data_IF_926655883737
#
_entry.id   IF_926655883737
#
_cell.length_a   1.000
_cell.length_b   1.000
_cell.length_c   1.000
_cell.angle_alpha   90.00
_cell.angle_beta   90.00
_cell.angle_gamma   90.00
#
_symmetry.space_group_name_H-M   'P 1'
#
loop_
_entity.id
_entity.type
_entity.pdbx_description
1 polymer ?
#
# COMPACT_ATOMS: atom_id res chain seq x y z
N UNK A 1 -2.88 -16.91 21.04
CA UNK A 1 -1.84 -16.42 20.31
C UNK A 1 -1.28 -16.72 19.38
N UNK A 2 -1.67 -16.86 18.11
CA UNK A 2 -1.08 -17.79 16.99
C UNK A 2 0.56 -16.54 16.03
N UNK A 3 1.93 -17.17 16.69
CA UNK A 3 2.87 -16.31 15.91
C UNK A 3 2.67 -17.19 14.39
N UNK A 4 3.05 -16.06 13.60
CA UNK A 4 3.16 -16.36 12.27
C UNK A 4 4.72 -15.73 11.55
N UNK A 5 5.10 -16.57 11.08
CA UNK A 5 6.28 -16.53 9.98
C UNK A 5 5.95 -15.31 8.69
N UNK A 6 7.04 -14.27 8.27
CA UNK A 6 7.11 -13.28 6.79
C UNK A 6 6.86 -14.01 5.94
N UNK A 7 7.23 -15.59 6.09
CA UNK A 7 7.17 -16.39 4.57
C UNK A 7 5.87 -16.17 3.82
N UNK A 8 6.05 -15.32 2.53
CA UNK A 8 4.94 -15.39 1.64
C UNK A 8 4.26 -13.98 1.87
N UNK A 9 4.93 -12.85 2.49
CA UNK A 9 4.87 -11.44 2.36
C UNK A 9 4.99 -10.67 1.49
N UNK A 10 4.32 -9.72 0.64
CA UNK A 10 4.59 -8.55 0.02
C UNK A 10 4.47 -7.43 -0.37
N UNK A 11 5.37 -6.62 -0.61
CA UNK A 11 5.65 -5.31 -0.92
C UNK A 11 5.56 -4.78 -1.69
N UNK A 12 4.34 -3.43 -2.11
CA UNK A 12 3.88 -2.88 -3.17
C UNK A 12 4.70 -1.20 -2.78
N UNK A 13 5.11 -0.95 -3.92
CA UNK A 13 5.44 0.61 -4.24
C UNK A 13 5.04 0.73 -5.32
N UNK A 14 4.43 2.01 -5.32
CA UNK A 14 3.27 2.52 -6.33
C UNK A 14 3.21 2.01 -7.63
N UNK A 15 2.38 0.90 -7.43
CA UNK A 15 1.68 0.01 -8.50
C UNK A 15 3.18 -0.85 -8.69
N UNK A 16 4.47 -0.90 -8.14
CA UNK A 16 5.27 -2.24 -8.66
C UNK A 16 5.23 -3.47 -7.18
N UNK A 17 5.39 -5.03 -8.20
CA UNK A 17 5.22 -5.79 -6.85
C UNK A 17 7.06 -5.85 -7.25
N UNK A 18 7.67 -5.12 -6.09
CA UNK A 18 9.31 -5.44 -5.54
C UNK A 18 9.15 -6.73 -4.92
N UNK A 19 8.69 -7.41 -4.14
CA UNK A 19 8.41 -8.49 -2.95
C UNK A 19 9.99 -9.24 -3.35
N UNK A 20 10.34 -9.84 -5.10
CA UNK A 20 10.87 -10.35 -5.16
C UNK A 20 12.45 -9.93 -4.64
N UNK A 21 12.75 -8.52 -4.78
CA UNK A 21 13.88 -8.13 -4.21
C UNK A 21 14.06 -7.60 -3.08
N UNK A 22 12.89 -8.02 -1.91
CA UNK A 22 13.12 -7.60 -0.65
C UNK A 22 13.43 -8.87 -0.27
N UNK A 23 14.63 -8.62 0.56
CA UNK A 23 15.03 -9.63 1.28
C UNK A 23 14.92 -9.99 2.80
N UNK A 24 14.30 -8.27 3.49
CA UNK A 24 13.77 -8.75 4.84
C UNK A 24 12.92 -7.23 5.45
N UNK A 25 12.29 -7.07 5.89
CA UNK A 25 11.47 -5.84 6.81
C UNK A 25 11.91 -5.74 7.79
N UNK A 26 12.91 -4.46 7.84
CA UNK A 26 14.02 -4.14 8.94
C UNK A 26 12.81 -3.60 10.08
N UNK A 27 11.92 -2.90 9.69
CA UNK A 27 10.95 -2.37 10.81
C UNK A 27 9.48 -1.66 10.37
N UNK A 28 8.66 -1.64 10.72
CA UNK A 28 7.55 -0.66 10.44
C UNK A 28 7.40 -0.23 11.76
N UNK A 29 7.38 1.54 11.39
CA UNK A 29 7.37 1.83 13.08
C UNK A 29 6.22 3.60 12.74
N UNK A 30 5.50 3.60 13.77
CA UNK A 30 4.82 5.09 14.22
C UNK A 30 5.84 5.70 15.43
N UNK A 31 6.29 6.16 15.07
CA UNK A 31 6.56 7.23 16.19
C UNK A 31 6.53 8.58 16.72
N UNK A 32 6.19 9.08 17.64
CA UNK A 32 5.55 10.58 18.05
C UNK A 32 6.96 11.55 18.57
N UNK A 33 6.83 12.61 18.15
CA UNK A 33 7.86 13.56 18.61
C UNK A 33 7.69 13.87 20.38
N UNK A 34 8.39 14.20 21.07
CA UNK A 34 8.05 14.39 22.12
C UNK A 34 8.74 15.93 22.67
N UNK A 35 7.79 16.60 23.31
CA UNK A 35 8.22 17.58 24.02
C UNK A 35 8.13 17.82 25.23
N UNK A 36 9.33 18.30 25.91
CA UNK A 36 9.55 18.66 27.43
C UNK A 36 8.77 19.84 27.82
N UNK A 37 8.00 19.99 28.51
CA UNK A 37 6.74 20.80 28.99
C UNK A 37 7.33 21.26 30.42
N UNK A 38 8.42 20.45 31.30
CA UNK A 38 8.42 20.36 32.60
C UNK A 38 8.89 21.95 33.42
N UNK A 39 8.46 22.62 34.25
CA UNK A 39 8.53 23.97 34.65
C UNK A 39 9.41 23.46 35.70
N UNK A 40 10.05 24.40 36.26
CA UNK A 40 11.48 23.98 37.41
C UNK A 40 10.43 24.01 38.95
N UNK A 41 9.33 24.07 38.35
CA UNK A 41 8.33 24.26 40.02
C UNK A 41 7.56 22.72 39.82
N UNK A 42 8.08 22.15 38.68
CA UNK A 42 7.26 20.49 38.79
C UNK A 42 7.98 19.94 39.81
N UNK A 43 6.91 18.69 40.10
CA UNK A 43 7.42 17.67 40.74
C UNK A 43 7.83 16.32 40.00
N UNK A 44 6.74 16.17 39.12
CA UNK A 44 6.78 15.48 37.58
C UNK A 44 7.01 15.78 36.66
N UNK A 45 7.76 15.07 35.30
CA UNK A 45 7.74 15.76 33.99
C UNK A 45 6.29 15.68 33.60
N UNK A 46 6.21 16.39 32.62
CA UNK A 46 5.34 16.98 32.39
C UNK A 46 5.79 16.74 30.43
N UNK A 47 4.80 15.78 29.86
CA UNK A 47 5.65 15.87 28.37
C UNK A 47 4.37 15.91 27.40
N UNK A 48 4.59 16.81 26.13
CA UNK A 48 3.16 17.02 24.95
C UNK A 48 3.68 16.28 24.21
N UNK A 49 2.88 15.13 23.24
CA UNK A 49 2.72 14.28 21.90
C UNK A 49 2.77 15.84 21.17
N UNK A 50 4.44 15.34 20.35
CA UNK A 50 4.22 15.76 19.14
C UNK A 50 3.65 15.34 17.64
N UNK A 51 4.05 15.50 16.74
CA UNK A 51 3.38 15.34 15.15
C UNK A 51 3.54 13.64 14.82
N UNK A 52 2.93 12.71 14.33
CA UNK A 52 3.58 11.36 14.22
C UNK A 52 4.27 11.36 12.63
N UNK A 53 5.34 10.78 13.16
CA UNK A 53 5.93 10.44 12.11
C UNK A 53 5.81 8.51 11.87
N UNK A 54 5.65 8.25 10.26
CA UNK A 54 6.10 6.62 10.50
C UNK A 54 6.88 6.24 9.32
N UNK A 55 7.76 5.37 9.57
CA UNK A 55 8.83 4.84 8.73
C UNK A 55 8.70 2.83 8.25
N UNK A 56 8.94 3.10 7.08
CA UNK A 56 8.96 1.60 6.49
C UNK A 56 10.19 0.99 6.05
N UNK A 57 10.97 0.10 6.75
CA UNK A 57 12.49 0.02 6.47
C UNK A 57 12.40 -1.62 5.97
N UNK A 58 13.49 -1.41 4.77
CA UNK A 58 13.58 -3.19 4.52
C UNK A 58 14.79 -3.04 3.33
N UNK A 59 15.03 -4.18 3.73
CA UNK A 59 16.63 -4.85 3.09
C UNK A 59 16.50 -5.37 1.61
N UNK A 60 16.79 -5.05 0.47
CA UNK A 60 16.88 -5.34 -1.03
C UNK A 60 18.30 -6.02 -1.09
N UNK A 61 18.07 -7.01 -2.35
CA UNK A 61 19.18 -7.29 -3.31
C UNK A 61 18.91 -6.25 -3.98
N UNK A 62 20.19 -6.09 -4.71
CA UNK A 62 19.86 -5.01 -5.70
C UNK A 62 19.64 -5.55 -7.24
N UNK A 63 18.76 -4.68 -7.78
CA UNK A 63 17.90 -5.15 -9.38
C UNK A 63 18.16 -3.73 -10.10
N UNK A 64 18.98 -3.51 -11.18
CA UNK A 64 18.89 -2.71 -11.94
C UNK A 64 17.84 -2.52 -13.33
N UNK A 65 17.38 -3.98 -13.26
CA UNK A 65 15.92 -4.30 -14.26
C UNK A 65 15.42 -3.23 -14.26
N UNK A 66 15.39 -2.43 -15.73
CA UNK A 66 14.75 -1.38 -16.38
C UNK A 66 13.27 -1.83 -16.52
N UNK A 67 12.54 -2.90 -16.24
CA UNK A 67 11.38 -3.44 -16.53
C UNK A 67 11.42 -3.41 -18.04
N UNK A 68 11.62 -4.70 -18.77
CA UNK A 68 11.24 -5.21 -20.06
C UNK A 68 9.69 -5.04 -19.78
N UNK A 69 8.54 -4.32 -18.74
CA UNK A 69 7.29 -4.85 -19.02
C UNK A 69 6.93 -4.02 -17.50
N UNK A 70 5.91 -3.65 -17.73
CA UNK A 70 5.00 -2.41 -17.35
C UNK A 70 5.36 -2.75 -15.66
N UNK A 71 5.57 -3.89 -15.29
CA UNK A 71 5.39 -4.32 -13.44
C UNK A 71 6.90 -4.75 -13.53
N UNK A 72 7.97 -4.65 -14.20
CA UNK A 72 8.86 -5.47 -13.25
C UNK A 72 10.33 -4.46 -13.42
N UNK A 73 9.86 -3.60 -12.51
CA UNK A 73 10.87 -2.40 -12.26
C UNK A 73 11.74 -2.82 -11.04
N UNK A 74 13.10 -3.20 -11.02
CA UNK A 74 13.77 -3.63 -9.93
C UNK A 74 13.57 -1.92 -9.07
N UNK A 75 13.87 -2.15 -7.56
CA UNK A 75 14.08 -1.54 -6.62
C UNK A 75 14.92 -0.33 -6.59
N UNK A 76 15.79 -0.54 -6.75
CA UNK A 76 17.19 -0.02 -7.43
C UNK A 76 16.76 1.56 -8.93
N UNK A 77 16.16 1.28 -9.67
CA UNK A 77 15.45 1.95 -10.63
C UNK A 77 13.89 2.47 -10.34
N UNK A 78 13.21 1.63 -9.59
CA UNK A 78 12.15 2.73 -8.99
C UNK A 78 12.86 3.87 -7.48
N UNK A 79 13.43 3.56 -7.07
CA UNK A 79 13.76 4.34 -6.35
C UNK A 79 14.80 5.77 -6.79
N UNK A 80 15.52 5.42 -7.89
CA UNK A 80 16.83 6.40 -8.79
C UNK A 80 16.04 7.03 -9.71
N UNK A 81 15.05 6.06 -9.95
CA UNK A 81 14.38 6.35 -11.71
C UNK A 81 13.84 8.02 -11.58
N UNK A 82 13.44 8.36 -10.66
CA UNK A 82 12.71 9.63 -10.30
C UNK A 82 13.15 10.90 -10.94
N UNK A 83 12.38 11.61 -11.65
CA UNK A 83 12.94 13.04 -12.16
C UNK A 83 13.14 14.19 -11.00
N UNK A 84 14.82 14.33 -10.85
CA UNK A 84 15.00 15.44 -9.75
C UNK A 84 14.27 16.53 -9.88
N UNK A 85 13.83 16.23 -8.61
CA UNK A 85 12.75 17.55 -8.11
C UNK A 85 11.12 17.28 -8.42
N UNK A 86 10.96 16.56 -8.93
CA UNK A 86 9.57 15.72 -8.94
C UNK A 86 9.33 14.73 -7.21
N UNK A 87 8.95 15.90 -6.26
CA UNK A 87 8.52 14.95 -5.42
C UNK A 87 7.19 14.40 -5.06
N UNK A 88 6.68 13.28 -5.85
CA UNK A 88 5.61 12.56 -5.74
C UNK A 88 5.33 12.11 -4.86
N UNK A 89 4.60 11.75 -3.84
CA UNK A 89 4.87 10.75 -2.86
C UNK A 89 4.31 9.05 -3.29
N UNK A 90 4.87 8.40 -2.79
CA UNK A 90 4.80 6.85 -3.20
C UNK A 90 3.85 5.97 -2.36
N UNK A 91 2.90 5.54 -2.80
CA UNK A 91 2.35 4.32 -1.91
C UNK A 91 3.02 3.33 -1.34
N UNK A 92 3.24 2.91 -0.10
CA UNK A 92 3.72 1.30 0.22
C UNK A 92 2.72 0.90 0.84
N UNK A 93 3.02 -0.51 0.57
CA UNK A 93 2.14 -0.93 1.07
C UNK A 93 2.53 -2.59 1.40
N UNK A 94 2.85 -2.83 2.56
CA UNK A 94 3.74 -4.20 3.06
C UNK A 94 2.05 -4.83 3.44
N UNK A 95 2.11 -6.07 2.66
CA UNK A 95 1.03 -7.04 2.79
C UNK A 95 1.43 -8.12 3.72
N UNK A 96 0.74 -8.78 4.78
CA UNK A 96 1.40 -9.69 5.63
C UNK A 96 0.45 -10.72 5.40
N UNK A 97 0.70 -11.57 4.31
CA UNK A 97 0.24 -12.49 3.78
C UNK A 97 -0.22 -12.18 2.44
N UNK A 98 -0.65 -13.31 1.26
CA UNK A 98 -0.81 -13.18 0.44
C UNK A 98 -2.99 -13.32 0.09
N UNK A 99 -3.77 -13.87 1.34
CA UNK A 99 -5.06 -14.01 1.39
C UNK A 99 -6.01 -12.52 1.34
N UNK A 100 -7.33 -12.45 0.81
CA UNK A 100 -7.91 -11.79 1.23
C UNK A 100 -7.97 -11.62 3.20
N UNK A 101 -8.44 -10.54 3.51
CA UNK A 101 -9.10 -10.14 4.60
C UNK A 101 -7.29 -10.29 5.43
N UNK A 102 -5.97 -10.36 4.72
CA UNK A 102 -5.07 -10.61 5.76
C UNK A 102 -4.54 -8.76 6.06
N UNK A 103 -3.83 -8.43 7.37
CA UNK A 103 -3.17 -7.14 7.14
C UNK A 103 -2.20 -6.56 6.73
N UNK A 104 -2.44 -5.70 6.05
CA UNK A 104 -1.82 -4.67 5.65
C UNK A 104 -1.23 -3.01 6.19
N UNK A 105 -0.20 -3.11 5.54
CA UNK A 105 0.26 -2.04 6.24
C UNK A 105 0.62 -0.64 5.28
N UNK A 106 0.06 0.41 5.15
CA UNK A 106 0.13 1.32 3.91
C UNK A 106 0.59 2.36 4.59
N UNK A 107 1.46 3.34 3.83
CA UNK A 107 2.37 4.29 4.15
C UNK A 107 2.28 4.78 2.81
N UNK A 108 1.94 6.35 2.87
CA UNK A 108 2.09 7.52 2.18
C UNK A 108 3.81 7.57 2.15
N UNK A 109 4.80 7.82 1.57
CA UNK A 109 6.17 8.33 1.52
C UNK A 109 6.66 9.12 0.83
N UNK A 110 6.89 10.49 1.18
CA UNK A 110 7.54 11.22 0.27
C UNK A 110 9.20 11.35 0.73
N UNK A 111 10.05 10.43 1.66
CA UNK A 111 11.32 10.83 1.60
C UNK A 111 11.46 9.19 1.53
N UNK A 112 12.48 8.84 0.64
CA UNK A 112 13.32 7.29 0.66
C UNK A 112 14.90 7.30 1.29
N UNK A 113 15.52 6.99 2.45
CA UNK A 113 16.70 6.56 2.17
C UNK A 113 17.22 5.40 1.57
N UNK A 114 17.81 5.68 0.16
CA UNK A 114 18.37 4.14 -0.27
C UNK A 114 20.31 4.23 -0.18
N UNK A 115 20.69 3.17 0.55
CA UNK A 115 22.21 3.01 0.26
C UNK A 115 22.82 1.57 -0.55
N UNK A 116 23.57 1.12 -1.27
CA UNK A 116 23.77 0.68 -1.39
C UNK A 116 25.27 0.01 -0.72
N UNK A 117 25.46 -1.37 -0.56
CA UNK A 117 26.53 -2.35 0.11
C UNK A 117 26.95 -2.74 -0.19
N UNK A 118 28.15 -3.24 -0.82
CA UNK A 118 28.96 -4.39 -1.28
C UNK A 118 29.50 -5.20 -0.31
N UNK A 119 28.90 -6.62 0.11
CA UNK A 119 29.93 -7.30 0.70
C UNK A 119 31.26 -7.86 0.57
N UNK A 120 31.83 -8.83 1.27
CA UNK A 120 32.92 -9.07 1.18
C UNK A 120 32.79 -10.36 -0.11
N UNK A 121 31.54 -11.11 -0.10
CA UNK A 121 31.15 -12.16 -0.72
C UNK A 121 30.88 -11.89 -2.45
N UNK A 122 30.75 -9.95 -2.38
CA UNK A 122 30.80 -9.52 -3.85
C UNK A 122 29.01 -9.41 -4.12
N UNK A 123 28.27 -9.95 -3.39
CA UNK A 123 27.14 -9.17 -3.32
C UNK A 123 26.41 -7.91 -2.79
N UNK A 124 25.94 -7.31 -3.71
CA UNK A 124 24.80 -6.32 -3.56
C UNK A 124 23.84 -6.15 -3.05
N UNK A 125 23.71 -5.02 -1.87
CA UNK A 125 22.76 -5.26 -0.96
C UNK A 125 22.39 -3.82 -0.60
N UNK A 126 20.85 -3.60 -0.61
CA UNK A 126 20.65 -2.26 -0.54
C UNK A 126 19.73 -2.08 0.87
N UNK A 127 19.74 -0.95 1.25
CA UNK A 127 18.68 -0.78 2.60
C UNK A 127 18.31 0.79 2.29
N UNK A 128 16.71 0.72 2.63
CA UNK A 128 16.19 1.61 2.30
C UNK A 128 14.80 1.50 3.35
N UNK A 129 14.78 3.36 3.65
CA UNK A 129 14.01 3.62 4.80
C UNK A 129 13.07 4.92 4.03
N UNK A 130 11.71 4.41 3.91
CA UNK A 130 10.63 5.06 3.50
C UNK A 130 9.88 5.75 4.50
N UNK A 131 9.78 7.42 4.53
CA UNK A 131 9.37 8.21 5.23
C UNK A 131 8.17 8.60 5.12
N UNK A 132 7.73 8.85 6.00
CA UNK A 132 5.90 9.35 6.48
C UNK A 132 5.74 10.93 5.60
N UNK A 133 4.69 11.45 4.68
CA UNK A 133 4.91 12.67 3.94
C UNK A 133 4.09 13.52 5.64
N UNK A 134 3.78 13.36 6.42
CA UNK A 134 3.21 14.20 7.87
C UNK A 134 2.31 15.01 7.31
N UNK A 135 1.28 14.93 6.03
CA UNK A 135 1.09 15.88 5.59
C UNK A 135 -0.85 15.82 6.16
N UNK A 136 -0.86 15.94 7.29
CA UNK A 136 -2.44 15.43 7.53
C UNK A 136 -2.69 14.78 8.08
N UNK A 137 -1.86 13.00 7.93
CA UNK A 137 -2.75 12.28 7.28
C UNK A 137 -1.68 11.16 9.07
N UNK A 138 -2.45 10.05 9.18
CA UNK A 138 -1.60 9.47 10.13
C UNK A 138 -0.31 8.64 9.13
N UNK A 139 0.91 8.68 10.26
CA UNK A 139 2.02 8.45 9.26
C UNK A 139 2.04 6.86 9.00
N UNK A 140 1.15 5.89 9.40
CA UNK A 140 0.78 4.43 8.93
C UNK A 140 -0.63 4.19 8.99
N UNK A 141 -1.17 3.56 7.95
CA UNK A 141 -2.31 2.77 8.43
C UNK A 141 -2.66 0.97 8.06
N UNK A 142 -2.49 0.52 9.50
CA UNK A 142 -2.76 -1.28 9.15
C UNK A 142 -4.35 -0.94 8.48
N UNK A 143 -4.51 -1.91 7.46
CA UNK A 143 -6.25 -2.74 6.77
C UNK A 143 -6.06 -3.67 6.69
N UNK A 144 -7.10 -4.01 6.24
CA UNK A 144 -7.28 -5.43 5.61
C UNK A 144 -7.38 -5.08 4.38
N UNK A 145 -6.64 -6.63 3.64
CA UNK A 145 -6.55 -6.67 2.20
C UNK A 145 -8.42 -6.92 2.05
N UNK A 146 -8.21 -6.41 0.67
CA UNK A 146 -9.75 -6.44 0.04
C UNK A 146 -9.45 -7.33 -1.58
N UNK A 147 -8.07 -8.12 -1.74
CA UNK A 147 -8.14 -8.34 -3.19
C UNK A 147 -6.76 -9.39 -2.43
N UNK A 148 -6.62 -10.83 -2.84
CA UNK A 148 -5.27 -11.39 -2.71
C UNK A 148 -4.10 -10.25 -2.84
N UNK A 149 -3.17 -10.73 -2.54
CA UNK A 149 -1.81 -9.64 -2.32
C UNK A 149 -1.90 -9.23 -3.76
N UNK A 150 -1.65 -9.77 -5.32
CA UNK A 150 -1.90 -9.17 -6.43
C UNK A 150 -3.27 -10.05 -6.92
N UNK A 151 -4.11 -9.49 -7.42
CA UNK A 151 -5.50 -10.36 -7.88
C UNK A 151 -5.15 -10.30 -9.30
N UNK A 152 -4.92 -11.26 -10.53
CA UNK A 152 -5.17 -11.27 -11.49
C UNK A 152 -6.05 -11.67 -11.86
N UNK A 153 -6.89 -10.68 -13.14
CA UNK A 153 -8.16 -11.25 -13.73
C UNK A 153 -8.47 -11.14 -15.51
N UNK A 154 -8.87 -11.55 -16.08
CA UNK A 154 -8.74 -11.96 -17.69
C UNK A 154 -10.03 -11.07 -17.95
N UNK A 155 -11.33 -11.18 -16.45
CA UNK A 155 -12.62 -10.82 -17.11
C UNK A 155 -13.28 -9.97 -15.93
N UNK A 156 -14.62 -9.92 -15.87
CA UNK A 156 -15.05 -8.62 -14.87
C UNK A 156 -15.13 -9.96 -13.89
N UNK A 157 -14.89 -9.41 -12.44
CA UNK A 157 -15.33 -10.15 -11.29
C UNK A 157 -15.60 -9.45 -9.86
N UNK A 158 -16.27 -10.57 -9.34
CA UNK A 158 -16.46 -9.66 -8.27
C UNK A 158 -15.12 -11.03 -6.73
N UNK A 159 -14.55 -9.84 -5.74
CA UNK A 159 -13.69 -10.58 -5.04
C UNK A 159 -14.35 -10.67 -3.67
N UNK A 160 -13.91 -11.48 -3.08
CA UNK A 160 -14.33 -11.99 -1.31
C UNK A 160 -14.82 -10.60 -0.62
N UNK A 161 -15.80 -11.06 0.37
CA UNK A 161 -16.13 -10.04 1.30
C UNK A 161 -14.80 -9.78 1.93
N UNK A 162 -14.57 -8.58 3.17
CA UNK A 162 -13.98 -8.74 4.47
C UNK A 162 -15.11 -7.27 5.04
N UNK A 163 -15.04 -8.05 6.26
CA UNK A 163 -15.95 -7.51 7.27
C UNK A 163 -14.94 -6.39 8.20
N UNK A 164 -14.76 -4.80 8.17
CA UNK A 164 -13.91 -3.86 8.21
C UNK A 164 -15.56 -3.02 9.75
N UNK A 165 -16.15 -3.15 9.68
CA UNK A 165 -17.21 -2.27 10.47
C UNK A 165 -17.74 -1.37 9.86
N UNK A 166 -19.08 -0.66 10.35
CA UNK A 166 -19.64 0.44 9.66
C UNK A 166 -19.00 1.29 9.49
N UNK A 167 -18.21 2.92 9.27
CA UNK A 167 -17.27 3.95 9.35
C UNK A 167 -17.48 4.61 8.21
N UNK A 168 -16.80 6.13 8.28
CA UNK A 168 -15.83 6.04 7.69
C UNK A 168 -14.70 5.63 7.28
N UNK A 169 -13.94 5.74 6.21
CA UNK A 169 -12.92 4.80 6.12
C UNK A 169 -12.20 5.63 4.73
N UNK A 170 -10.84 4.72 4.70
CA UNK A 170 -10.10 4.84 3.31
C UNK A 170 -10.09 4.00 2.90
N UNK A 171 -9.74 3.25 1.60
CA UNK A 171 -8.90 2.44 0.61
C UNK A 171 -7.85 3.14 0.15
N UNK A 172 -6.89 1.88 -0.37
CA UNK A 172 -5.46 1.69 -1.21
C UNK A 172 -5.48 0.95 -1.94
N UNK A 173 -5.18 1.52 -2.78
CA UNK A 173 -5.30 0.51 -4.41
C UNK A 173 -4.13 0.27 -5.31
N UNK A 174 -3.23 -0.37 -5.82
CA UNK A 174 -2.34 -0.45 -6.66
C UNK A 174 -2.65 -0.86 -8.01
N UNK A 175 -2.68 -0.41 -9.20
CA UNK A 175 -2.30 -1.08 -10.13
C UNK A 175 -1.10 -1.42 -10.73
N UNK A 176 -1.29 -2.67 -11.43
CA UNK A 176 0.03 -3.36 -11.07
C UNK A 176 0.41 -3.00 -13.36
N UNK A 177 -0.94 -3.51 -13.48
CA UNK A 177 -1.01 -4.10 -14.53
C UNK A 177 -1.97 -3.68 -15.25
N UNK A 178 -2.26 -3.46 -16.51
CA UNK A 178 -3.45 -3.18 -17.69
C UNK A 178 -3.43 -3.58 -19.21
N UNK A 179 -4.44 -4.52 -19.77
CA UNK A 179 -4.28 -4.96 -21.22
C UNK A 179 -5.76 -4.83 -21.31
N UNK A 180 -6.03 -3.98 -22.22
CA UNK A 180 -7.70 -4.16 -22.72
C UNK A 180 -8.21 -2.81 -22.92
N UNK A 181 -9.29 -2.70 -23.86
CA UNK A 181 -10.01 -1.38 -23.80
C UNK A 181 -10.62 -1.24 -22.73
N UNK A 182 -11.28 -1.43 -21.65
CA UNK A 182 -12.46 -0.67 -20.59
C UNK A 182 -11.95 -1.79 -19.22
N UNK A 183 -11.82 -0.69 -18.28
CA UNK A 183 -12.13 -1.83 -17.00
C UNK A 183 -12.34 -0.79 -15.57
N UNK A 184 -13.11 -0.95 -15.10
CA UNK A 184 -13.80 0.05 -13.82
C UNK A 184 -13.24 -0.76 -12.29
N UNK A 185 -12.53 -0.66 -11.40
CA UNK A 185 -12.08 -1.07 -10.21
C UNK A 185 -13.07 -0.23 -9.61
N UNK A 186 -14.36 -0.93 -7.76
CA UNK A 186 -14.95 -0.18 -7.70
C UNK A 186 -14.88 -1.04 -6.20
N UNK A 187 -15.43 -0.20 -4.98
CA UNK A 187 -15.52 -0.91 -3.73
C UNK A 187 -16.99 -1.12 -3.53
N UNK A 188 -17.95 -2.08 -3.42
CA UNK A 188 -19.24 -2.05 -3.04
C UNK A 188 -19.00 -2.35 -1.42
N UNK A 189 -20.09 -2.06 -0.71
CA UNK A 189 -20.36 -2.18 0.50
C UNK A 189 -21.63 -3.35 0.77
N UNK A 190 -21.95 -3.88 2.01
CA UNK A 190 -23.07 -5.01 2.38
C UNK A 190 -22.81 -4.73 3.99
N UNK A 191 -24.56 -5.21 4.58
CA UNK A 191 -24.73 -4.88 5.55
C UNK A 191 -24.45 -6.31 6.41
N UNK A 192 -24.02 -7.39 5.60
CA UNK A 192 -24.34 -9.05 5.47
C UNK A 192 -22.88 -10.01 5.10
N UNK A 193 -22.67 -8.90 3.67
CA UNK A 193 -21.05 -9.55 3.50
C UNK A 193 -21.18 -10.91 2.13
N UNK A 194 -22.91 -10.90 2.28
CA UNK A 194 -23.58 -12.22 1.10
C UNK A 194 -24.40 -11.63 -0.02
N UNK A 195 -25.03 -10.25 0.27
CA UNK A 195 -26.30 -9.82 -0.23
C UNK A 195 -26.54 -8.47 -0.26
N UNK A 196 -27.27 -7.98 -1.17
CA UNK A 196 -27.72 -6.20 -0.79
C UNK A 196 -26.23 -5.25 -1.14
N UNK A 197 -25.55 -5.82 -2.20
CA UNK A 197 -24.20 -5.02 -1.93
C UNK A 197 -24.73 -3.65 -2.91
N UNK A 198 -24.15 -2.40 -2.92
CA UNK A 198 -24.25 -1.31 -3.25
C UNK A 198 -22.78 -0.78 -3.57
N UNK A 199 -22.36 0.17 -4.62
CA UNK A 199 -21.36 0.89 -4.71
C UNK A 199 -21.31 1.64 -3.68
N UNK A 200 -20.05 1.98 -3.31
CA UNK A 200 -19.73 3.31 -2.52
C UNK A 200 -18.74 3.63 -3.02
N UNK A 201 -17.43 3.50 -3.54
CA UNK A 201 -16.54 4.03 -4.75
C UNK A 201 -15.85 3.76 -5.20
N UNK A 202 -15.64 4.42 -6.97
CA UNK A 202 -15.15 4.32 -7.83
C UNK A 202 -13.18 3.85 -7.64
N UNK A 203 -12.53 3.43 -7.61
CA UNK A 203 -11.15 2.90 -6.89
C UNK A 203 -10.21 3.51 -8.60
N UNK A 204 -10.92 3.33 -9.54
CA UNK A 204 -9.95 2.98 -10.45
C UNK A 204 -10.76 3.16 -12.06
N UNK A 205 -10.55 4.07 -12.98
CA UNK A 205 -11.48 3.81 -14.06
C UNK A 205 -10.28 3.96 -15.52
N UNK A 206 -9.91 2.93 -16.24
CA UNK A 206 -8.97 3.03 -17.83
C UNK A 206 -9.11 4.13 -18.33
N UNK A 207 -10.01 4.79 -18.45
CA UNK A 207 -10.21 5.49 -19.14
C UNK A 207 -10.58 7.27 -18.72
N UNK A 208 -9.79 7.50 -17.19
CA UNK A 208 -9.83 8.28 -16.37
C UNK A 208 -9.03 8.43 -16.12
N UNK A 209 -8.25 7.15 -15.54
CA UNK A 209 -7.14 7.48 -13.85
C UNK A 209 -5.82 7.52 -14.76
N UNK A 210 -5.38 7.15 -15.97
CA UNK A 210 -4.26 7.00 -16.56
C UNK A 210 -3.38 5.42 -16.54
N UNK A 211 -2.69 5.28 -17.08
CA UNK A 211 -2.11 4.11 -17.46
C UNK A 211 -1.13 3.41 -16.21
N UNK A 212 -1.56 2.01 -15.68
CA UNK A 212 -0.68 1.72 -14.29
C UNK A 212 0.59 1.09 -15.08
N UNK A 213 1.77 1.00 -14.47
CA UNK A 213 1.48 1.21 -12.81
C UNK A 213 1.41 2.28 -11.82
N UNK A 214 0.57 2.42 -11.29
CA UNK A 214 0.49 3.33 -10.62
C UNK A 214 -0.17 3.36 -8.75
N UNK A 215 -0.51 3.84 -8.19
CA UNK A 215 -1.34 3.94 -7.12
C UNK A 215 -2.33 4.69 -6.48
N UNK A 216 -3.24 4.70 -6.28
CA UNK A 216 -4.34 5.54 -5.64
C UNK A 216 -5.02 5.28 -3.88
N UNK A 217 -5.57 6.38 -3.74
CA UNK A 217 -6.36 6.15 -2.62
C UNK A 217 -7.94 6.92 -2.74
N UNK A 218 -8.51 6.60 -1.98
CA UNK A 218 -10.06 6.82 -1.85
C UNK A 218 -10.59 6.75 -0.42
N UNK A 219 -11.30 8.00 -0.08
CA UNK A 219 -12.03 8.18 0.97
C UNK A 219 -13.43 7.79 0.81
N UNK A 220 -13.90 7.05 1.75
CA UNK A 220 -15.62 6.91 1.73
C UNK A 220 -16.07 6.87 2.42
N UNK A 221 -17.22 7.54 2.71
CA UNK A 221 -18.25 7.62 3.83
C UNK A 221 -19.68 7.26 3.68
N UNK A 222 -20.41 6.52 4.97
CA UNK A 222 -21.14 5.60 4.84
C UNK A 222 -21.67 4.39 4.88
N UNK A 223 -20.26 3.69 4.65
CA UNK A 223 -19.90 2.32 4.41
C UNK A 223 -21.11 1.17 5.38
N UNK A 224 -21.42 0.13 4.84
CA UNK A 224 -21.78 -0.90 5.71
C UNK A 224 -20.88 -1.97 6.14
N UNK A 225 -20.89 -3.08 7.19
CA UNK A 225 -19.86 -3.70 7.72
C UNK A 225 -19.38 -4.19 7.06
N UNK A 226 -19.37 -4.74 5.43
CA UNK A 226 -18.50 -5.59 4.83
C UNK A 226 -18.67 -4.81 3.60
N UNK A 227 -17.19 -4.72 3.10
CA UNK A 227 -16.26 -4.48 1.93
C UNK A 227 -16.61 -5.79 1.03
N UNK A 228 -16.04 -5.60 -0.33
CA UNK A 228 -15.88 -6.18 -1.51
C UNK A 228 -15.19 -5.11 -2.79
N UNK A 229 -14.34 -5.74 -3.62
CA UNK A 229 -14.03 -5.06 -4.99
C UNK A 229 -14.57 -5.87 -5.93
N UNK A 230 -14.72 -5.33 -6.68
CA UNK A 230 -16.18 -5.24 -8.04
C UNK A 230 -14.75 -4.64 -9.03
N UNK A 231 -14.39 -5.87 -10.49
CA UNK A 231 -14.31 -5.24 -11.60
C UNK A 231 -15.24 -5.42 -12.49
N UNK A 232 -15.64 -4.19 -13.24
CA UNK A 232 -16.49 -3.94 -14.38
C UNK A 232 -15.68 -3.92 -15.49
N UNK A 233 -16.53 -4.24 -16.94
CA UNK A 233 -16.15 -3.94 -18.16
C UNK A 233 -17.32 -4.07 -18.84
N UNK A 234 -16.91 -3.14 -20.01
CA UNK A 234 -18.26 -3.02 -21.22
C UNK A 234 -17.51 -3.53 -22.45
N UNK A 235 -16.32 -3.41 -22.52
CA UNK A 235 -15.66 -3.68 -23.89
C UNK A 235 -14.47 -4.90 -24.04
N UNK A 236 -14.18 -4.98 -22.54
CA UNK A 236 -13.45 -6.66 -21.88
C UNK A 236 -11.64 -5.91 -22.22
N UNK A 237 -11.15 -7.09 -20.90
CA UNK A 237 -9.71 -6.87 -21.06
C UNK A 237 -9.19 -7.94 -21.04
N UNK A 238 -7.97 -8.23 -21.19
CA UNK A 238 -7.36 -9.73 -21.01
C UNK A 238 -6.19 -9.73 -19.86
N UNK A 239 -5.78 -8.66 -19.09
CA UNK A 239 -4.97 -8.68 -18.16
C UNK A 239 -5.40 -7.30 -17.22
N UNK A 240 -5.13 -7.65 -16.19
CA UNK A 240 -5.59 -6.67 -14.90
C UNK A 240 -5.28 -7.19 -13.80
N UNK A 241 -4.11 -6.59 -12.87
CA UNK A 241 -3.19 -6.86 -11.88
C UNK A 241 -3.32 -5.95 -10.86
N UNK A 242 -3.86 -6.06 -10.16
CA UNK A 242 -3.83 -5.36 -8.92
C UNK A 242 -3.99 -5.87 -6.80
N UNK A 243 -3.64 -4.73 -6.73
CA UNK A 243 -4.13 -5.06 -5.07
C UNK A 243 -5.00 -3.91 -4.53
N UNK A 244 -5.83 -4.43 -3.40
CA UNK A 244 -6.43 -3.23 -2.79
C UNK A 244 -6.40 -3.46 -0.96
N UNK A 245 -6.47 -2.41 -0.49
CA UNK A 245 -6.88 -2.84 0.80
C UNK A 245 -7.56 -1.76 1.41
N UNK A 246 -8.69 -2.15 2.73
CA UNK A 246 -9.17 -0.50 3.62
C UNK A 246 -9.59 -1.05 4.66
N UNK A 247 -9.70 0.38 5.91
CA UNK A 247 -9.50 0.55 6.78
C UNK A 247 -11.22 1.56 7.15
N UNK A 248 -11.54 1.21 8.16
CA UNK A 248 -12.42 2.28 9.17
C UNK A 248 -11.82 3.49 10.09
N UNK A 249 -11.78 4.47 9.49
CA UNK A 249 -11.31 5.94 10.48
C UNK A 249 -11.77 6.06 11.52
#
# INVERSE_FOLDING_TARGET
MTKSTGLGDGLLVSGYDVSGDVGSISGIQTTFGEQNLTAIDMTAMDRAQLIENGSLAFNNFFNDSDGQGAEARGVHDLLTGDTPGARTPHLVSYHRGRAIGAWVANLRAQRFTYSLNRGQSGSLLGTVNANSTGAGERAIYWSRALTPFVATLDDADELGAVEIGSATGRVWLHVLAFTGDDAVIKVQDSANGTSGWADLVTLWDSAQDGTPPLALTADFTGAEDHLRVVVETTDGFTVLRFAASARAL
#
